data_IF_811155326123
#
_entry.id   IF_811155326123
#
_cell.length_a   1.000
_cell.length_b   1.000
_cell.length_c   1.000
_cell.angle_alpha   90.00
_cell.angle_beta   90.00
_cell.angle_gamma   90.00
#
_symmetry.space_group_name_H-M   'P 1'
#
loop_
_entity.id
_entity.type
_entity.pdbx_description
1 polymer ?
#
# COMPACT_ATOMS: atom_id res chain seq x y z
N UNK A 1 10.04 32.22 55.71
CA UNK A 1 9.76 31.70 55.04
C UNK A 1 9.83 31.05 54.15
N UNK A 2 10.19 30.59 53.42
CA UNK A 2 9.59 30.55 52.53
C UNK A 2 9.48 29.93 52.11
N UNK A 3 9.88 29.44 51.69
CA UNK A 3 9.63 29.04 50.45
C UNK A 3 9.87 27.98 49.94
N UNK A 4 9.33 27.73 49.49
CA UNK A 4 9.11 27.59 48.44
C UNK A 4 9.45 26.86 47.73
N UNK A 5 9.39 26.68 47.21
CA UNK A 5 8.88 25.75 47.19
C UNK A 5 8.96 25.69 45.71
N UNK A 6 9.11 24.81 44.98
CA UNK A 6 9.00 24.29 44.23
C UNK A 6 9.14 24.10 43.51
N UNK A 7 8.79 23.54 42.94
CA UNK A 7 8.73 22.73 42.59
C UNK A 7 8.45 22.65 41.23
N UNK A 8 8.80 22.22 41.31
CA UNK A 8 7.93 21.71 40.73
C UNK A 8 8.68 21.19 39.17
N UNK A 9 8.09 20.59 38.86
CA UNK A 9 8.59 20.27 38.23
C UNK A 9 7.99 19.43 37.21
N UNK A 10 8.43 19.43 36.93
CA UNK A 10 7.89 18.50 36.23
C UNK A 10 7.99 17.65 35.51
N UNK A 11 7.44 18.25 35.12
CA UNK A 11 7.54 17.30 33.85
C UNK A 11 7.41 16.60 33.43
N UNK A 12 7.25 16.75 32.78
CA UNK A 12 7.40 15.68 32.27
C UNK A 12 7.16 15.38 31.27
N UNK A 13 7.15 15.17 30.68
CA UNK A 13 6.61 14.84 29.79
C UNK A 13 6.78 14.16 29.46
N UNK A 14 6.75 13.78 28.54
CA UNK A 14 6.38 13.36 27.54
C UNK A 14 6.77 12.66 26.71
N UNK A 15 6.47 12.21 26.33
CA UNK A 15 6.32 11.76 25.35
C UNK A 15 6.61 11.14 25.05
N UNK A 16 5.82 10.94 24.42
CA UNK A 16 5.81 10.06 23.58
C UNK A 16 6.20 9.96 22.56
N UNK A 17 5.68 9.62 22.33
CA UNK A 17 5.60 9.52 21.22
C UNK A 17 5.85 8.99 20.16
N UNK A 18 5.83 8.71 20.86
CA UNK A 18 5.95 7.76 20.33
C UNK A 18 5.28 7.67 18.99
N UNK A 19 5.39 7.32 18.93
CA UNK A 19 4.76 6.90 17.99
C UNK A 19 4.77 6.77 17.27
N UNK A 20 5.25 6.89 16.82
CA UNK A 20 5.43 7.38 16.52
C UNK A 20 5.13 6.46 15.23
N UNK A 21 4.70 6.43 15.49
CA UNK A 21 4.54 5.34 15.18
C UNK A 21 4.11 5.81 13.78
N UNK A 22 5.09 5.65 13.20
CA UNK A 22 4.72 6.09 11.79
C UNK A 22 3.91 4.84 11.29
N UNK A 23 2.65 4.77 10.68
CA UNK A 23 1.55 4.17 9.88
C UNK A 23 2.69 3.85 8.73
N UNK A 24 2.93 2.70 8.41
CA UNK A 24 3.68 2.25 7.39
C UNK A 24 2.40 2.57 6.07
N UNK A 25 2.99 3.59 4.95
CA UNK A 25 1.66 3.53 4.02
C UNK A 25 2.26 2.44 2.58
N UNK A 26 1.00 2.46 2.15
CA UNK A 26 1.56 1.47 0.45
C UNK A 26 2.54 1.66 -0.48
N UNK A 27 2.54 2.55 -0.23
CA UNK A 27 3.58 4.25 -1.45
C UNK A 27 4.73 4.03 -1.95
N UNK A 28 4.95 3.84 -2.76
CA UNK A 28 6.32 3.55 -3.25
C UNK A 28 6.19 2.68 -4.71
N UNK A 29 7.77 2.43 -4.74
CA UNK A 29 7.25 0.92 -5.72
C UNK A 29 8.19 -0.14 -5.20
N UNK A 30 6.76 -0.81 -5.88
CA UNK A 30 6.68 -2.79 -5.27
C UNK A 30 7.56 -3.90 -6.33
N UNK A 31 8.01 -4.66 -6.02
CA UNK A 31 8.20 -5.84 -7.21
C UNK A 31 7.50 -7.20 -7.30
N UNK A 32 7.03 -7.28 -8.08
CA UNK A 32 5.78 -8.74 -8.09
C UNK A 32 6.72 -9.56 -8.28
N UNK A 33 6.96 -10.54 -7.53
CA UNK A 33 8.11 -11.90 -7.82
C UNK A 33 8.01 -12.52 -8.91
N UNK A 34 6.76 -12.93 -9.14
CA UNK A 34 6.74 -13.94 -10.36
C UNK A 34 6.96 -13.81 -11.44
N UNK A 35 6.95 -12.08 -11.65
CA UNK A 35 7.12 -11.71 -12.99
C UNK A 35 8.65 -10.52 -13.40
N UNK A 36 8.87 -10.28 -11.80
CA UNK A 36 9.94 -9.02 -11.84
C UNK A 36 9.46 -7.70 -12.25
N UNK A 37 8.07 -7.62 -12.78
CA UNK A 37 7.32 -6.14 -13.07
C UNK A 37 7.38 -5.39 -11.46
N UNK A 38 7.91 -3.75 -12.08
CA UNK A 38 8.05 -2.82 -10.74
C UNK A 38 6.47 -2.27 -10.88
N UNK A 39 5.77 -1.95 -9.56
CA UNK A 39 4.82 -1.47 -9.71
C UNK A 39 4.69 -0.43 -8.73
N UNK A 40 4.15 1.07 -9.19
CA UNK A 40 4.43 2.27 -8.18
C UNK A 40 2.97 2.49 -7.89
N UNK A 41 2.71 2.12 -6.23
CA UNK A 41 1.65 2.28 -5.99
C UNK A 41 1.42 4.02 -5.30
N UNK A 42 0.76 4.82 -5.58
CA UNK A 42 0.86 6.78 -4.88
C UNK A 42 -0.32 6.78 -4.75
N UNK A 43 -0.53 8.27 -4.17
CA UNK A 43 -1.61 8.42 -3.67
C UNK A 43 -2.42 9.06 -5.07
N UNK A 44 -3.85 9.25 -5.14
CA UNK A 44 -4.63 10.02 -5.98
C UNK A 44 -5.94 10.28 -5.70
N UNK A 45 -5.52 12.04 -5.17
CA UNK A 45 -6.71 12.01 -4.56
C UNK A 45 -7.69 11.32 -2.91
N UNK A 46 -6.22 11.07 -2.53
CA UNK A 46 -6.90 10.45 -0.81
C UNK A 46 -7.01 9.07 -1.04
N UNK A 47 -6.94 8.84 -2.67
CA UNK A 47 -7.27 6.76 -2.76
C UNK A 47 -5.66 6.05 -3.19
N UNK A 48 -6.01 5.10 -3.49
CA UNK A 48 -4.96 4.15 -3.84
C UNK A 48 -4.72 3.69 -5.24
N UNK A 49 -3.99 4.10 -5.63
CA UNK A 49 -3.32 4.27 -7.39
C UNK A 49 -2.73 3.14 -7.25
N UNK A 50 -2.07 2.54 -8.46
CA UNK A 50 -1.38 1.60 -8.80
C UNK A 50 -1.09 1.30 -10.87
N UNK A 51 0.30 1.45 -10.77
CA UNK A 51 0.51 1.78 -12.30
C UNK A 51 1.87 0.82 -12.44
N UNK A 52 2.27 0.01 -13.30
CA UNK A 52 3.20 -0.17 -14.13
C UNK A 52 4.49 0.76 -14.24
N UNK A 53 5.65 0.29 -13.94
CA UNK A 53 6.69 1.25 -14.00
C UNK A 53 7.80 0.71 -14.48
N UNK A 54 7.73 -0.75 -14.83
CA UNK A 54 9.15 -1.55 -14.82
C UNK A 54 8.57 -2.69 -15.18
N UNK A 55 9.35 -3.88 -16.50
CA UNK A 55 8.99 -5.01 -16.44
C UNK A 55 10.60 -5.86 -16.94
N UNK A 56 10.86 -6.64 -16.39
CA UNK A 56 11.90 -7.26 -16.48
C UNK A 56 11.54 -8.28 -17.90
N UNK A 57 10.30 -8.93 -18.65
CA UNK A 57 10.05 -9.20 -19.74
C UNK A 57 10.50 -8.38 -20.62
N UNK A 58 10.68 -7.60 -21.84
CA UNK A 58 10.91 -6.88 -22.28
C UNK A 58 9.88 -7.19 -23.59
N UNK A 59 9.26 -8.23 -23.59
CA UNK A 59 7.99 -8.07 -24.87
C UNK A 59 6.95 -7.74 -24.17
N UNK A 60 6.98 -7.52 -23.02
CA UNK A 60 5.93 -6.94 -22.32
C UNK A 60 6.17 -5.36 -22.05
N UNK A 61 6.96 -4.97 -22.62
CA UNK A 61 7.14 -3.68 -22.05
C UNK A 61 6.43 -2.28 -22.54
N UNK A 62 5.21 -2.98 -23.54
CA UNK A 62 3.99 -1.78 -23.31
C UNK A 62 3.15 -1.76 -22.39
N UNK A 63 3.41 -2.49 -21.40
CA UNK A 63 2.74 -2.37 -20.52
C UNK A 63 3.47 -1.21 -19.17
N UNK A 64 4.15 -0.47 -19.34
CA UNK A 64 4.82 0.15 -19.07
C UNK A 64 3.82 1.28 -18.92
N UNK A 65 3.68 2.05 -18.09
CA UNK A 65 3.20 3.18 -17.99
C UNK A 65 1.40 3.10 -17.79
N UNK A 66 1.01 1.69 -17.78
CA UNK A 66 -0.32 1.49 -17.57
C UNK A 66 -0.67 1.76 -16.26
N UNK A 67 -2.03 1.98 -15.83
CA UNK A 67 -2.77 2.09 -14.35
C UNK A 67 -3.20 0.72 -14.34
N UNK A 68 -3.37 -0.10 -13.47
CA UNK A 68 -4.07 -1.38 -12.84
C UNK A 68 -4.80 -1.11 -11.71
N UNK A 69 -4.63 0.00 -10.87
CA UNK A 69 -5.56 0.63 -9.93
C UNK A 69 -5.89 1.58 -9.75
N UNK A 70 -7.01 2.37 -10.21
CA UNK A 70 -7.49 3.88 -10.34
C UNK A 70 -8.14 4.94 -9.40
N UNK A 71 -8.11 3.53 -8.37
CA UNK A 71 -8.71 4.19 -7.17
C UNK A 71 -9.14 3.39 -6.26
N UNK A 72 -8.54 2.71 -4.76
CA UNK A 72 -8.98 1.86 -4.06
C UNK A 72 -8.91 2.47 -3.22
N UNK A 73 -10.12 2.63 -2.63
CA UNK A 73 -10.47 3.39 -1.20
C UNK A 73 -10.12 2.36 -0.13
N UNK A 74 -9.66 3.16 1.06
CA UNK A 74 -9.49 2.59 2.21
C UNK A 74 -10.81 1.98 3.02
N UNK A 75 -10.33 0.46 3.08
CA UNK A 75 -11.19 -0.31 3.75
C UNK A 75 -10.85 -1.11 5.17
N UNK A 76 -9.99 -0.43 5.71
CA UNK A 76 -9.06 -1.35 7.07
C UNK A 76 -8.12 -0.21 7.15
N UNK A 77 -7.52 -0.89 8.20
CA UNK A 77 -5.91 0.11 8.78
C UNK A 77 -5.19 0.25 7.89
N UNK A 78 -5.19 -1.20 7.07
CA UNK A 78 -4.06 -1.24 6.25
C UNK A 78 -4.40 -2.08 5.32
N UNK A 79 -5.53 -1.87 4.88
CA UNK A 79 -6.32 -2.42 3.64
C UNK A 79 -6.83 -1.35 2.98
N UNK A 80 -6.98 -1.32 1.42
CA UNK A 80 -7.68 -0.82 0.27
C UNK A 80 -8.10 -1.93 -0.88
N UNK A 81 -9.49 -1.31 -1.29
CA UNK A 81 -10.02 -1.95 -1.94
C UNK A 81 -11.13 -1.15 -3.09
N UNK A 82 -10.60 -1.76 -4.34
CA UNK A 82 -11.20 -1.19 -5.78
C UNK A 82 -10.86 -2.27 -6.90
N UNK A 83 -11.15 -1.08 -8.02
CA UNK A 83 -11.03 -2.09 -9.44
C UNK A 83 -9.20 -2.35 -9.90
N UNK A 84 -9.20 -3.88 -9.69
CA UNK A 84 -7.73 -4.42 -10.16
C UNK A 84 -7.88 -4.98 -11.76
N UNK A 85 -6.90 -3.89 -12.62
CA UNK A 85 -6.87 -4.36 -14.16
C UNK A 85 -5.67 -5.45 -14.49
N UNK A 86 -6.22 -6.63 -14.64
CA UNK A 86 -5.01 -7.63 -15.25
C UNK A 86 -4.57 -7.62 -16.22
N UNK A 87 -3.20 -7.00 -17.00
CA UNK A 87 -3.18 -6.42 -17.75
C UNK A 87 -2.83 -7.92 -18.99
N UNK A 88 -2.86 -8.80 -18.67
CA UNK A 88 -2.27 -10.23 -19.05
C UNK A 88 -3.86 -10.84 -20.05
N UNK A 89 -4.69 -10.68 -18.86
CA UNK A 89 -5.97 -11.20 -19.65
C UNK A 89 -7.32 -9.76 -20.18
N UNK A 90 -6.51 -8.78 -20.11
CA UNK A 90 -7.88 -7.40 -19.51
C UNK A 90 -8.91 -6.97 -19.26
N UNK A 91 -8.93 -8.00 -18.18
CA UNK A 91 -9.94 -7.97 -17.32
C UNK A 91 -10.19 -7.03 -15.96
N UNK A 92 -10.91 -6.74 -15.45
CA UNK A 92 -11.03 -5.50 -14.36
C UNK A 92 -11.36 -6.79 -13.11
N UNK A 93 -10.71 -6.88 -12.07
CA UNK A 93 -11.06 -7.41 -10.84
C UNK A 93 -11.71 -7.00 -9.77
N UNK A 94 -12.22 -7.25 -8.95
CA UNK A 94 -12.25 -6.79 -7.39
C UNK A 94 -10.96 -6.72 -6.55
N UNK A 95 -10.40 -6.09 -6.65
CA UNK A 95 -9.02 -5.99 -5.94
C UNK A 95 -8.86 -5.70 -4.11
N UNK A 96 -7.90 -5.99 -4.03
CA UNK A 96 -7.96 -5.68 -2.40
C UNK A 96 -6.26 -5.74 -2.33
N UNK A 97 -5.86 -4.34 -1.57
CA UNK A 97 -4.45 -4.21 -1.05
C UNK A 97 -4.37 -4.55 0.13
N UNK A 98 -3.07 -4.87 0.85
CA UNK A 98 -3.24 -5.49 2.29
C UNK A 98 -1.53 -5.03 2.54
N UNK A 99 -1.48 -3.96 3.17
CA UNK A 99 -0.05 -4.01 3.90
C UNK A 99 0.27 -5.09 4.80
N UNK A 100 1.08 -5.97 4.59
CA UNK A 100 1.12 -6.79 5.51
C UNK A 100 2.28 -6.37 6.72
N UNK A 101 3.65 -5.50 6.00
CA UNK A 101 4.70 -4.92 7.14
C UNK A 101 5.28 -4.13 6.28
N UNK A 102 5.91 -3.18 5.91
CA UNK A 102 6.68 -2.47 5.61
C UNK A 102 7.32 -2.65 4.14
N UNK A 103 7.67 -3.78 4.36
CA UNK A 103 8.27 -4.84 3.10
C UNK A 103 7.18 -5.57 1.95
N UNK A 104 5.85 -5.90 2.59
CA UNK A 104 5.61 -6.91 1.98
C UNK A 104 4.06 -6.55 2.11
N UNK A 105 3.77 -6.37 0.46
CA UNK A 105 2.00 -6.08 0.11
C UNK A 105 1.67 -7.02 -0.62
N UNK A 106 0.00 -7.36 0.12
CA UNK A 106 -0.64 -8.35 -0.44
C UNK A 106 -1.51 -7.41 -1.80
N UNK A 107 -1.43 -8.07 -2.77
CA UNK A 107 -2.49 -7.58 -3.76
C UNK A 107 -3.31 -8.92 -4.16
N UNK A 108 -4.39 -8.67 -4.13
CA UNK A 108 -5.23 -9.65 -4.03
C UNK A 108 -6.92 -9.15 -5.28
N UNK A 109 -6.81 -10.43 -6.34
CA UNK A 109 -7.90 -10.30 -7.29
C UNK A 109 -9.05 -11.23 -7.12
N UNK A 110 -10.19 -10.40 -7.50
CA UNK A 110 -11.19 -12.18 -7.21
C UNK A 110 -12.50 -11.24 -7.62
N UNK A 111 -13.03 -12.42 -8.48
CA UNK A 111 -13.86 -12.54 -9.57
C UNK A 111 -15.00 -13.36 -9.25
N UNK A 112 -16.38 -12.93 -10.35
CA UNK A 112 -17.31 -13.62 -9.27
C UNK A 112 -17.94 -13.50 -8.40
N UNK A 113 -18.06 -12.41 -7.80
CA UNK A 113 -18.44 -11.89 -6.55
C UNK A 113 -17.93 -12.36 -5.40
N UNK A 114 -16.15 -12.31 -5.56
CA UNK A 114 -15.22 -13.23 -4.80
C UNK A 114 -15.10 -14.64 -4.45
N UNK A 115 -16.01 -15.25 -5.44
CA UNK A 115 -16.15 -17.14 -5.45
C UNK A 115 -14.31 -17.35 -5.78
N UNK A 116 -13.85 -16.95 -6.57
CA UNK A 116 -12.44 -16.96 -7.13
C UNK A 116 -11.63 -16.04 -6.84
N UNK A 117 -10.08 -16.14 -5.84
CA UNK A 117 -9.38 -15.21 -6.09
C UNK A 117 -7.94 -15.57 -6.13
N UNK A 118 -7.33 -14.76 -6.65
CA UNK A 118 -5.78 -15.28 -6.43
C UNK A 118 -4.75 -13.86 -6.00
N UNK A 119 -3.57 -14.01 -5.03
CA UNK A 119 -3.20 -13.19 -4.68
C UNK A 119 -1.85 -13.68 -4.44
N UNK A 120 -0.72 -12.28 -4.55
CA UNK A 120 0.24 -12.62 -4.60
C UNK A 120 1.04 -11.27 -3.49
N UNK A 121 2.15 -11.53 -2.74
CA UNK A 121 2.76 -10.99 -2.52
C UNK A 121 3.90 -10.08 -3.11
N UNK A 122 3.72 -8.88 -2.92
CA UNK A 122 4.94 -7.90 -3.75
C UNK A 122 5.55 -7.72 -2.56
N UNK A 123 7.07 -7.39 -2.85
CA UNK A 123 8.38 -7.20 -2.01
C UNK A 123 9.07 -5.32 -2.31
N UNK A 124 8.89 -5.11 -1.49
CA UNK A 124 10.17 -3.58 -1.95
C UNK A 124 11.44 -3.71 -1.80
#
# INVERSE_FOLDING_TARGET
MRRTTKYILATATLVCFAGSAQAADPFGTWIRPSTGSQISFYDCGGKLCAKVIGVKDQTKKDMVGKVIMTGAAKSGDNAWKGDLLNLEDGKTYSGVVTLVSPASLNLKGCALGGLICKDENLTK
#
